data_IF_488279908850
#
_entry.id   IF_488279908850
#
_cell.length_a   1.000
_cell.length_b   1.000
_cell.length_c   1.000
_cell.angle_alpha   90.00
_cell.angle_beta   90.00
_cell.angle_gamma   90.00
#
_symmetry.space_group_name_H-M   'P 1'
#
loop_
_entity.id
_entity.type
_entity.pdbx_description
1 polymer ?
#
# COMPACT_ATOMS: atom_id res chain seq x y z
N UNK A 1 7.99 -0.67 -17.75
CA UNK A 1 8.88 -0.23 -17.07
C UNK A 1 8.17 1.20 -16.63
N UNK A 2 7.11 1.72 -15.70
CA UNK A 2 6.51 2.87 -15.91
C UNK A 2 6.90 3.65 -14.53
N UNK A 3 7.85 4.82 -14.69
CA UNK A 3 7.88 5.39 -13.26
C UNK A 3 7.15 6.69 -13.16
N UNK A 4 5.72 6.62 -14.01
CA UNK A 4 5.22 7.68 -13.22
C UNK A 4 3.38 7.24 -14.19
N UNK A 5 2.36 7.35 -13.58
CA UNK A 5 0.80 7.65 -13.84
C UNK A 5 0.77 7.75 -15.25
N UNK A 6 1.48 8.79 -15.77
CA UNK A 6 0.70 8.75 -17.52
C UNK A 6 1.56 7.87 -18.10
N UNK A 7 3.03 7.26 -17.66
CA UNK A 7 3.68 5.75 -18.47
C UNK A 7 2.73 5.20 -18.13
N UNK A 8 2.37 4.70 -17.59
CA UNK A 8 0.96 3.90 -17.59
C UNK A 8 -0.37 3.69 -18.35
N UNK A 9 -0.91 5.06 -18.64
CA UNK A 9 -1.81 5.29 -18.94
C UNK A 9 -0.75 4.98 -20.62
N UNK A 10 -0.18 5.80 -20.63
CA UNK A 10 0.57 5.44 -22.78
C UNK A 10 0.89 3.87 -22.87
N UNK A 11 1.08 3.13 -21.77
CA UNK A 11 1.09 1.94 -22.30
C UNK A 11 0.08 1.34 -22.27
N UNK A 12 -0.92 1.65 -21.44
CA UNK A 12 -2.33 0.85 -21.98
C UNK A 12 -3.26 1.04 -22.90
N UNK A 13 -3.07 2.38 -23.57
CA UNK A 13 -3.03 2.97 -24.88
C UNK A 13 -2.68 2.29 -26.06
N UNK A 14 -1.76 1.74 -25.98
CA UNK A 14 -0.77 0.62 -26.72
C UNK A 14 -1.19 -0.64 -26.32
N UNK A 15 -1.98 -0.92 -25.68
CA UNK A 15 -2.18 -2.59 -25.18
C UNK A 15 -0.73 -3.00 -24.63
N UNK A 16 -0.17 -2.31 -23.97
CA UNK A 16 0.93 -3.14 -23.22
C UNK A 16 1.06 -3.49 -21.46
N UNK A 17 1.31 -3.79 -20.95
CA UNK A 17 1.20 -4.29 -19.69
C UNK A 17 2.56 -3.15 -18.91
N UNK A 18 2.13 -2.39 -18.11
CA UNK A 18 3.38 -1.77 -17.24
C UNK A 18 3.84 -2.65 -15.85
N UNK A 19 5.05 -2.23 -15.53
CA UNK A 19 5.51 -2.54 -13.97
C UNK A 19 6.39 -1.28 -13.69
N UNK A 20 5.46 -1.25 -12.16
CA UNK A 20 6.45 -0.23 -11.55
C UNK A 20 6.99 -0.96 -10.20
N UNK A 21 8.50 -0.67 -10.43
CA UNK A 21 9.14 -1.10 -9.18
C UNK A 21 9.07 -1.01 -7.82
N UNK A 22 8.75 -1.72 -6.64
CA UNK A 22 8.31 -1.45 -5.56
C UNK A 22 9.78 -1.77 -4.38
N UNK A 23 9.66 -1.81 -3.33
CA UNK A 23 10.63 -2.03 -2.46
C UNK A 23 9.44 -2.48 -1.36
N UNK A 24 9.63 -3.69 -1.05
CA UNK A 24 9.00 -4.10 0.13
C UNK A 24 10.00 -4.81 1.20
N UNK A 25 9.49 -4.09 2.28
CA UNK A 25 10.63 -4.06 3.71
C UNK A 25 11.86 -2.95 3.30
N UNK A 26 11.83 -1.58 4.18
CA UNK A 26 13.43 -0.98 3.87
C UNK A 26 14.53 -1.33 4.38
N UNK A 27 14.52 -2.33 5.01
CA UNK A 27 15.61 -2.63 5.58
C UNK A 27 16.94 -2.71 4.25
N UNK A 28 16.98 -2.65 3.21
CA UNK A 28 18.07 -2.90 2.26
C UNK A 28 18.07 -0.91 2.30
N UNK A 29 17.22 -0.51 2.69
CA UNK A 29 18.07 1.03 2.98
C UNK A 29 19.31 1.29 3.92
N UNK A 30 19.78 0.33 4.74
CA UNK A 30 20.54 0.55 6.06
C UNK A 30 20.51 1.87 6.29
N UNK A 31 19.22 2.37 6.87
CA UNK A 31 19.31 3.39 7.46
C UNK A 31 19.27 4.82 7.00
N UNK A 32 19.70 4.86 5.39
CA UNK A 32 19.91 5.99 4.65
C UNK A 32 19.35 6.54 3.65
N UNK A 33 18.83 7.61 3.56
CA UNK A 33 18.17 8.70 2.96
C UNK A 33 18.56 8.49 1.25
N UNK A 34 20.08 8.76 1.26
CA UNK A 34 20.80 8.57 -0.38
C UNK A 34 20.27 6.83 -0.75
N UNK A 35 20.28 6.18 0.13
CA UNK A 35 20.13 4.68 -0.85
C UNK A 35 18.27 4.79 -1.03
N UNK A 36 17.59 5.54 -0.19
CA UNK A 36 16.11 6.27 -0.94
C UNK A 36 16.75 6.73 -2.32
N UNK A 37 17.03 7.57 -2.39
CA UNK A 37 17.13 8.46 -3.67
C UNK A 37 17.72 7.63 -4.38
N UNK A 38 18.70 7.02 -4.35
CA UNK A 38 19.25 5.93 -5.47
C UNK A 38 18.62 4.65 -6.24
N UNK A 39 17.11 4.65 -5.13
CA UNK A 39 16.48 3.49 -5.44
C UNK A 39 15.40 4.36 -6.17
N UNK A 40 15.30 5.62 -6.33
CA UNK A 40 14.01 6.27 -6.83
C UNK A 40 14.67 6.93 -7.86
N UNK A 41 16.10 7.16 -8.26
CA UNK A 41 16.97 7.46 -9.68
C UNK A 41 16.52 6.12 -10.26
N UNK A 42 16.61 4.73 -9.97
CA UNK A 42 16.81 3.45 -10.07
C UNK A 42 15.28 3.12 -11.21
N UNK A 43 14.28 4.08 -9.99
CA UNK A 43 13.30 3.92 -11.02
C UNK A 43 11.91 3.25 -9.93
N UNK A 44 12.54 2.92 -8.95
CA UNK A 44 11.75 2.78 -8.04
C UNK A 44 9.97 3.61 -7.56
N UNK A 45 9.44 3.51 -7.61
CA UNK A 45 8.20 4.30 -6.67
C UNK A 45 7.52 4.25 -5.62
N UNK A 46 7.73 3.19 -4.89
CA UNK A 46 6.59 2.80 -3.66
C UNK A 46 7.71 2.24 -2.96
N UNK A 47 8.07 2.67 -1.61
CA UNK A 47 8.88 2.29 -0.68
C UNK A 47 7.72 1.66 1.08
N UNK A 48 7.66 0.51 1.04
CA UNK A 48 7.24 -0.44 2.36
C UNK A 48 8.24 -0.23 3.41
N UNK A 49 7.76 0.59 4.42
CA UNK A 49 8.68 0.59 5.21
C UNK A 49 9.46 -0.88 6.23
N UNK A 50 8.10 -1.37 6.08
CA UNK A 50 8.24 -2.83 7.09
C UNK A 50 7.96 -3.86 6.41
N UNK A 51 8.02 -5.05 6.72
CA UNK A 51 8.33 -6.38 6.35
C UNK A 51 7.97 -7.18 7.43
N UNK A 52 8.70 -8.44 7.67
CA UNK A 52 8.33 -9.80 8.42
C UNK A 52 9.70 -8.80 9.66
N UNK A 53 10.33 -7.93 9.78
CA UNK A 53 10.99 -8.16 11.04
C UNK A 53 11.43 -6.65 11.45
N UNK A 54 11.33 -6.17 12.91
CA UNK A 54 11.59 -5.07 12.87
C UNK A 54 13.08 -4.30 12.40
N UNK A 55 12.72 -3.24 12.41
CA UNK A 55 14.27 -2.92 11.68
C UNK A 55 14.69 -1.63 11.88
N UNK A 56 15.40 -0.72 11.86
CA UNK A 56 15.94 0.52 11.67
C UNK A 56 15.03 1.56 11.78
N UNK A 57 13.96 1.40 11.34
CA UNK A 57 13.10 2.48 10.63
C UNK A 57 11.63 2.60 11.64
N UNK A 58 11.72 1.24 11.68
CA UNK A 58 10.37 1.35 12.87
C UNK A 58 10.10 -0.22 13.47
N UNK A 59 8.49 -0.30 13.66
CA UNK A 59 7.94 -1.56 13.84
C UNK A 59 7.39 -2.07 13.80
N UNK A 60 7.53 -3.40 12.90
CA UNK A 60 6.48 -4.71 12.52
C UNK A 60 5.08 -5.09 13.37
N UNK A 61 3.93 -5.01 12.42
CA UNK A 61 3.00 -6.01 13.32
C UNK A 61 2.72 -7.40 14.07
N UNK A 62 3.51 -8.09 14.00
CA UNK A 62 3.82 -9.34 14.61
C UNK A 62 4.81 -9.15 14.91
N UNK A 63 5.81 -8.40 15.47
CA UNK A 63 6.81 -8.14 16.36
C UNK A 63 6.06 -8.55 17.94
N UNK A 64 6.53 -9.55 18.35
CA UNK A 64 6.22 -10.24 19.85
C UNK A 64 6.98 -9.11 20.66
N UNK A 65 7.69 -8.21 20.51
CA UNK A 65 8.62 -7.65 21.43
C UNK A 65 8.20 -6.04 21.20
N UNK A 66 6.91 -5.44 20.87
CA UNK A 66 6.93 -4.14 20.23
C UNK A 66 5.88 -3.40 20.90
N UNK A 67 6.41 -2.37 21.37
CA UNK A 67 5.39 -1.50 21.49
C UNK A 67 6.26 0.03 20.71
N UNK A 68 6.89 -0.41 19.95
CA UNK A 68 7.77 0.99 19.33
C UNK A 68 7.23 1.55 17.92
N UNK A 69 7.09 2.48 17.59
CA UNK A 69 6.93 3.38 16.47
C UNK A 69 8.11 3.40 15.54
N UNK A 70 8.02 4.72 14.36
CA UNK A 70 8.92 5.43 13.72
C UNK A 70 9.91 5.80 14.29
N UNK A 71 11.23 5.16 14.07
CA UNK A 71 12.13 5.82 14.61
C UNK A 71 12.48 7.46 13.93
N UNK A 72 13.87 7.59 14.52
CA UNK A 72 14.13 9.43 13.94
C UNK A 72 14.48 9.25 12.37
N UNK A 73 15.45 8.15 11.99
CA UNK A 73 15.56 7.87 10.48
C UNK A 73 14.18 7.39 9.71
N UNK A 74 13.47 6.88 10.54
CA UNK A 74 12.10 6.49 9.66
C UNK A 74 10.79 7.47 9.51
N UNK A 75 10.99 8.51 10.39
CA UNK A 75 10.52 9.53 9.90
C UNK A 75 11.35 10.66 8.81
N UNK A 76 12.54 10.58 8.73
CA UNK A 76 13.05 10.97 7.54
C UNK A 76 13.29 10.56 6.07
N UNK A 77 13.06 8.76 6.32
CA UNK A 77 12.57 8.08 5.26
C UNK A 77 11.44 8.77 4.55
N UNK A 78 10.24 8.94 5.58
CA UNK A 78 9.18 9.27 5.09
C UNK A 78 9.37 10.87 4.62
N UNK A 79 9.75 11.41 5.23
CA UNK A 79 9.69 12.88 4.76
C UNK A 79 10.32 12.95 3.42
N UNK A 80 11.59 12.07 3.13
CA UNK A 80 12.10 12.10 1.91
C UNK A 80 11.25 11.06 1.12
N UNK A 81 10.65 10.45 1.34
CA UNK A 81 9.76 9.79 -0.19
C UNK A 81 8.60 10.31 -0.24
N UNK A 82 8.13 11.41 0.52
CA UNK A 82 7.06 12.57 0.03
C UNK A 82 7.75 13.88 -1.11
N UNK A 83 8.84 14.29 -0.38
CA UNK A 83 9.88 14.86 -1.62
C UNK A 83 10.05 14.68 -2.60
N UNK A 84 10.15 13.04 -2.94
CA UNK A 84 10.56 12.42 -4.14
C UNK A 84 9.31 12.16 -5.49
N UNK A 85 8.36 12.25 -4.13
CA UNK A 85 6.87 11.24 -5.06
C UNK A 85 6.68 10.17 -4.85
N UNK A 86 7.32 9.73 -4.23
CA UNK A 86 7.16 7.81 -3.52
C UNK A 86 5.87 7.50 -2.85
N UNK A 87 5.20 6.90 -2.87
CA UNK A 87 4.37 6.60 -2.18
C UNK A 87 4.90 5.86 -1.36
N UNK A 88 4.50 6.12 0.15
CA UNK A 88 4.60 5.53 1.57
C UNK A 88 3.85 4.33 1.66
N UNK A 89 4.20 3.11 2.05
CA UNK A 89 3.22 1.95 2.09
C UNK A 89 3.70 1.62 3.82
N UNK A 90 2.57 1.30 4.36
CA UNK A 90 2.75 1.14 5.78
C UNK A 90 2.00 -0.65 6.13
N UNK A 91 2.22 -1.45 5.16
CA UNK A 91 1.98 -3.10 5.23
C UNK A 91 3.01 -3.37 6.21
N UNK A 92 2.40 -4.47 6.93
CA UNK A 92 3.33 -5.24 8.01
C UNK A 92 3.68 -4.13 9.27
N UNK A 93 3.65 -2.48 9.01
CA UNK A 93 3.47 -1.79 10.32
C UNK A 93 2.82 -2.01 11.37
N UNK A 94 2.92 -2.12 12.84
CA UNK A 94 2.41 -1.97 13.84
C UNK A 94 1.61 -0.98 13.80
N UNK A 95 0.45 -0.87 15.09
CA UNK A 95 0.13 0.57 15.05
C UNK A 95 0.82 1.59 15.33
N UNK A 96 1.53 1.57 16.48
CA UNK A 96 2.54 3.44 16.15
C UNK A 96 2.88 3.75 15.18
N UNK A 97 3.47 2.41 14.66
CA UNK A 97 4.10 2.96 13.29
C UNK A 97 3.80 3.53 12.26
N UNK A 98 1.71 3.02 12.21
CA UNK A 98 1.01 3.27 11.52
C UNK A 98 0.77 5.02 11.64
N UNK A 99 0.29 5.35 13.15
CA UNK A 99 0.17 6.41 13.92
C UNK A 99 1.50 7.73 13.17
N UNK A 100 2.61 7.28 13.74
CA UNK A 100 3.52 8.22 13.41
C UNK A 100 3.98 8.47 12.08
N UNK A 101 3.49 7.48 11.03
CA UNK A 101 4.21 7.84 9.58
C UNK A 101 2.88 8.71 8.83
N UNK A 102 1.29 8.54 9.67
CA UNK A 102 0.41 9.43 9.15
C UNK A 102 0.94 10.64 9.85
N UNK A 103 1.09 10.64 11.08
CA UNK A 103 1.88 12.16 11.70
C UNK A 103 2.60 13.15 10.88
N UNK A 104 3.56 12.04 10.29
CA UNK A 104 5.16 12.70 9.60
C UNK A 104 4.71 12.83 8.06
N UNK A 105 4.00 12.20 7.46
CA UNK A 105 3.41 12.10 5.92
C UNK A 105 2.97 13.19 5.44
N UNK A 106 3.11 13.83 4.33
CA UNK A 106 2.45 15.00 3.71
C UNK A 106 1.59 14.86 2.48
N UNK A 107 1.62 13.57 2.62
CA UNK A 107 0.73 12.84 1.30
C UNK A 107 0.19 11.37 1.81
N UNK A 108 -1.00 11.02 0.94
CA UNK A 108 -1.69 9.74 1.19
C UNK A 108 -0.74 8.64 1.40
N UNK A 109 -1.24 7.81 2.57
CA UNK A 109 -0.66 6.75 2.56
C UNK A 109 -1.01 5.69 1.75
N UNK A 110 -0.21 4.64 1.39
CA UNK A 110 -0.59 2.99 0.87
C UNK A 110 -0.68 2.13 2.12
N UNK A 111 -1.83 1.28 2.67
CA UNK A 111 -1.45 0.18 3.08
C UNK A 111 -2.27 -1.22 2.09
N UNK A 112 -0.63 -1.30 1.63
CA UNK A 112 -0.78 -2.15 0.07
C UNK A 112 -1.75 -3.91 0.32
N UNK A 113 -1.28 -4.42 1.05
CA UNK A 113 -1.82 -5.52 1.89
C UNK A 113 -2.35 -5.73 3.12
N UNK A 114 -3.98 -6.33 3.21
CA UNK A 114 -3.92 -6.36 4.70
C UNK A 114 -5.35 -7.18 4.43
N UNK A 115 -5.97 -7.77 5.57
CA UNK A 115 -7.46 -7.54 5.76
C UNK A 115 -7.85 -6.94 6.90
N UNK A 116 -9.03 -7.40 6.95
CA UNK A 116 -9.81 -6.35 8.65
C UNK A 116 -10.41 -6.67 9.72
N UNK A 117 -9.47 -6.87 10.72
CA UNK A 117 -9.44 -7.46 12.35
C UNK A 117 -10.90 -7.41 12.62
N UNK A 118 -11.85 -6.72 12.07
CA UNK A 118 -13.65 -6.64 12.94
C UNK A 118 -14.45 -8.04 11.94
N UNK A 119 -13.75 -8.69 10.77
CA UNK A 119 -13.97 -9.42 10.43
C UNK A 119 -13.11 -10.61 10.53
N UNK A 120 -12.04 -11.19 10.80
CA UNK A 120 -11.18 -12.13 11.19
C UNK A 120 -10.47 -11.20 12.01
N UNK A 121 -9.97 -12.37 13.17
CA UNK A 121 -9.14 -11.89 14.16
C UNK A 121 -7.68 -12.25 14.18
N UNK A 122 -6.66 -12.16 12.67
CA UNK A 122 -5.53 -11.90 12.38
C UNK A 122 -4.62 -11.08 12.85
N UNK A 123 -3.62 -11.10 12.90
CA UNK A 123 -2.19 -10.54 13.64
C UNK A 123 -1.97 -9.47 12.38
N UNK A 124 -1.79 -9.61 10.78
CA UNK A 124 -1.99 -8.97 9.88
C UNK A 124 -2.43 -8.39 9.35
N UNK A 125 -4.11 -8.04 10.27
CA UNK A 125 -5.20 -7.13 10.02
C UNK A 125 -5.52 -6.15 10.62
N UNK A 126 -5.57 -5.24 9.53
CA UNK A 126 -6.13 -3.45 10.74
C UNK A 126 -7.24 -3.45 10.94
N UNK A 127 -7.17 -2.87 12.59
CA UNK A 127 -8.35 -2.38 13.04
C UNK A 127 -9.14 -1.29 12.50
N UNK A 128 -10.28 -0.82 12.87
CA UNK A 128 -10.85 0.03 12.34
C UNK A 128 -10.32 1.46 12.64
N UNK A 129 -9.57 1.71 13.67
CA UNK A 129 -8.93 2.37 13.90
C UNK A 129 -8.08 3.40 13.10
N UNK A 130 -7.16 2.43 12.17
CA UNK A 130 -6.56 2.14 11.62
C UNK A 130 -6.71 2.42 10.58
N UNK A 131 -7.50 2.23 9.82
CA UNK A 131 -8.53 1.96 8.50
C UNK A 131 -8.79 4.25 8.36
N UNK A 132 -9.72 4.05 9.63
CA UNK A 132 -10.12 5.49 9.60
C UNK A 132 -8.93 6.29 9.46
N UNK A 133 -7.90 6.28 10.22
CA UNK A 133 -6.50 6.99 10.49
C UNK A 133 -5.65 7.23 9.12
N UNK A 134 -5.82 6.11 8.51
CA UNK A 134 -5.06 6.00 7.04
C UNK A 134 -6.32 6.95 5.95
N UNK A 135 -7.02 6.79 5.98
CA UNK A 135 -8.44 7.35 4.90
C UNK A 135 -8.30 8.71 5.36
N UNK A 136 -8.39 9.13 6.46
CA UNK A 136 -8.22 10.59 6.80
C UNK A 136 -7.45 11.67 5.86
N UNK A 137 -6.34 10.65 5.93
CA UNK A 137 -5.11 11.65 5.01
C UNK A 137 -5.15 11.38 3.43
N UNK A 138 -6.51 10.39 3.04
CA UNK A 138 -6.17 10.20 1.67
C UNK A 138 -6.16 8.92 1.04
N UNK A 139 -5.47 8.23 2.14
CA UNK A 139 -4.52 6.76 1.84
C UNK A 139 -5.87 5.88 1.36
N UNK A 140 -5.07 4.45 0.78
CA UNK A 140 -5.91 3.79 0.53
C UNK A 140 -5.61 2.05 1.11
N UNK A 141 -6.69 1.52 1.42
CA UNK A 141 -6.12 0.04 2.10
C UNK A 141 -6.52 -1.19 0.76
N UNK A 142 -5.38 -1.84 0.98
CA UNK A 142 -5.48 -3.04 -0.14
C UNK A 142 -5.83 -4.05 0.46
N UNK A 143 -6.94 -4.61 0.23
CA UNK A 143 -7.58 -6.37 0.79
C UNK A 143 -7.24 -7.60 -0.30
N UNK A 144 -6.21 -8.57 0.57
CA UNK A 144 -5.66 -9.63 -0.54
C UNK A 144 -6.57 -10.79 -0.19
N UNK A 145 -6.26 -11.90 -1.13
CA UNK A 145 -6.89 -13.00 -1.32
C UNK A 145 -6.26 -13.74 -0.33
N UNK A 146 -6.27 -13.84 0.64
CA UNK A 146 -5.27 -14.81 1.76
C UNK A 146 -6.16 -16.06 2.11
N UNK A 147 -5.57 -16.87 2.38
CA UNK A 147 -6.35 -18.26 2.14
C UNK A 147 -6.98 -18.47 3.39
N UNK A 148 -7.14 -18.05 4.50
CA UNK A 148 -7.32 -17.62 5.91
C UNK A 148 -9.19 -17.36 5.71
N UNK A 149 -9.35 -16.28 4.57
CA UNK A 149 -10.41 -15.96 4.26
C UNK A 149 -11.46 -16.84 3.54
N UNK A 150 -11.07 -17.88 3.20
CA UNK A 150 -11.57 -19.10 2.48
C UNK A 150 -12.77 -19.18 1.04
N UNK A 151 -13.06 -17.77 1.25
CA UNK A 151 -13.78 -17.89 -0.55
C UNK A 151 -13.53 -15.86 -0.71
N UNK A 152 -13.85 -16.03 -1.80
CA UNK A 152 -14.02 -14.66 -2.54
C UNK A 152 -14.93 -13.68 -1.98
N UNK A 153 -16.66 -14.57 -1.81
CA UNK A 153 -17.14 -13.53 -0.49
C UNK A 153 -16.74 -13.32 0.46
N UNK A 154 -16.11 -14.01 1.03
CA UNK A 154 -15.70 -13.78 2.39
C UNK A 154 -14.46 -11.73 2.36
N UNK A 155 -13.37 -12.46 1.15
CA UNK A 155 -12.65 -11.37 0.48
C UNK A 155 -13.55 -9.80 0.63
N UNK A 156 -14.88 -9.96 -0.41
CA UNK A 156 -15.69 -8.58 -0.98
C UNK A 156 -16.13 -8.04 0.18
N UNK A 157 -16.76 -9.12 1.59
CA UNK A 157 -16.95 -8.69 2.95
C UNK A 157 -16.46 -7.60 3.56
N UNK A 158 -14.96 -8.28 3.84
CA UNK A 158 -13.86 -7.16 3.96
C UNK A 158 -13.82 -5.83 2.84
N UNK A 159 -13.71 -6.11 1.66
CA UNK A 159 -14.01 -4.84 0.82
C UNK A 159 -15.09 -3.87 1.53
N UNK A 160 -16.10 -4.21 1.65
CA UNK A 160 -17.22 -4.25 1.89
C UNK A 160 -17.41 -3.29 3.21
N UNK A 161 -16.61 -4.16 4.30
CA UNK A 161 -16.50 -3.22 5.66
C UNK A 161 -15.71 -1.95 5.46
N UNK A 162 -14.61 -2.07 4.72
CA UNK A 162 -14.05 -1.00 4.07
C UNK A 162 -14.45 0.03 3.75
N UNK A 163 -15.66 -0.16 2.84
CA UNK A 163 -16.24 0.63 2.28
C UNK A 163 -17.12 1.10 2.78
N UNK A 164 -17.87 0.65 4.30
CA UNK A 164 -18.82 1.09 4.77
C UNK A 164 -18.05 2.08 5.80
N UNK A 165 -17.32 1.63 6.50
CA UNK A 165 -16.65 2.47 7.28
C UNK A 165 -15.84 3.82 7.02
N UNK A 166 -15.15 4.10 5.80
CA UNK A 166 -14.64 5.12 5.35
C UNK A 166 -14.85 5.69 3.88
N UNK A 167 -15.58 5.05 3.46
CA UNK A 167 -15.93 5.05 1.92
C UNK A 167 -15.51 4.40 0.58
N UNK A 168 -15.60 3.78 -0.57
CA UNK A 168 -15.34 3.45 -1.95
C UNK A 168 -13.77 3.93 -1.97
N UNK A 169 -14.10 5.43 -1.61
CA UNK A 169 -12.60 5.64 -2.20
C UNK A 169 -11.11 5.22 -1.67
N UNK A 170 -11.49 4.77 -0.75
CA UNK A 170 -9.93 4.13 0.05
C UNK A 170 -9.95 2.64 0.37
N UNK A 171 -10.46 1.86 -0.73
CA UNK A 171 -10.33 0.80 -0.58
C UNK A 171 -9.75 -0.04 -2.11
N UNK A 172 -9.07 -0.58 -1.68
CA UNK A 172 -8.26 -1.77 -3.23
C UNK A 172 -8.17 -2.86 -2.80
N UNK A 173 -8.25 -3.58 -4.39
CA UNK A 173 -7.33 -5.02 -4.07
C UNK A 173 -6.06 -5.00 -3.99
N UNK A 174 -5.65 -6.11 -2.97
CA UNK A 174 -3.95 -6.31 -2.93
C UNK A 174 -4.22 -8.03 -3.68
N UNK A 175 -2.82 -8.46 -4.25
CA UNK A 175 -2.57 -10.13 -4.69
C UNK A 175 -1.53 -10.68 -3.49
N UNK A 176 -0.30 -9.95 -2.73
CA UNK A 176 1.02 -10.90 -2.44
C UNK A 176 1.28 -11.90 -3.05
N UNK A 177 1.28 -11.30 -4.38
CA UNK A 177 1.67 -12.09 -5.03
C UNK A 177 2.94 -13.12 -4.67
N UNK A 178 2.37 -14.05 -4.57
CA UNK A 178 3.89 -15.15 -4.05
C UNK A 178 4.28 -15.39 -2.70
N UNK A 179 3.37 -14.14 -2.07
CA UNK A 179 4.26 -14.20 -0.28
C UNK A 179 3.58 -14.94 0.07
N UNK A 180 1.98 -15.71 -0.44
CA UNK A 180 1.40 -16.22 0.87
C UNK A 180 0.63 -17.24 0.30
N UNK A 181 -0.61 -17.87 0.83
CA UNK A 181 -1.47 -19.00 0.30
C UNK A 181 -3.19 -18.50 -0.12
N UNK A 182 -3.40 -18.42 -0.91
CA UNK A 182 -4.34 -18.20 -1.52
C UNK A 182 -5.78 -18.45 -1.66
N UNK A 183 -7.12 -17.90 -1.21
CA UNK A 183 -8.46 -18.68 -1.92
C UNK A 183 -8.06 -18.97 -3.05
N UNK A 184 -8.49 -20.42 -2.87
CA UNK A 184 -8.71 -21.18 -4.12
C UNK A 184 -9.36 -20.61 -5.80
N UNK A 185 -10.06 -19.83 -5.72
CA UNK A 185 -10.97 -19.78 -6.54
C UNK A 185 -9.82 -18.39 -7.19
N UNK A 186 -9.21 -17.80 -5.93
CA UNK A 186 -7.96 -16.68 -6.87
C UNK A 186 -6.79 -17.54 -7.20
N UNK A 187 -6.31 -18.57 -6.49
CA UNK A 187 -5.29 -19.54 -7.13
C UNK A 187 -3.81 -18.64 -7.36
N UNK A 188 -2.89 -19.59 -7.37
CA UNK A 188 -1.43 -19.09 -8.13
C UNK A 188 -1.44 -18.38 -9.15
N UNK A 189 -2.10 -18.73 -10.10
CA UNK A 189 -2.47 -18.10 -11.62
C UNK A 189 -3.31 -16.61 -11.04
N UNK A 190 -3.62 -15.88 -10.18
CA UNK A 190 -3.88 -14.87 -9.97
C UNK A 190 -4.82 -14.52 -10.46
N UNK A 191 -6.43 -15.34 -10.30
CA UNK A 191 -7.39 -15.03 -11.21
C UNK A 191 -8.15 -13.80 -10.33
N UNK A 192 -7.54 -12.56 -11.00
CA UNK A 192 -8.80 -11.41 -10.64
C UNK A 192 -9.91 -10.99 -11.27
N UNK A 193 -10.75 -12.21 -12.47
CA UNK A 193 -11.93 -12.19 -12.48
C UNK A 193 -12.73 -12.15 -11.40
N UNK A 194 -12.34 -13.90 -10.79
CA UNK A 194 -12.71 -13.96 -10.08
C UNK A 194 -13.28 -13.19 -9.12
N UNK A 195 -12.29 -12.08 -8.53
CA UNK A 195 -12.63 -11.04 -7.70
C UNK A 195 -13.37 -9.82 -7.91
N UNK A 196 -13.22 -9.68 -9.73
CA UNK A 196 -14.09 -8.79 -10.22
C UNK A 196 -15.61 -9.58 -10.08
N UNK A 197 -15.81 -10.68 -10.28
CA UNK A 197 -17.18 -11.04 -10.62
C UNK A 197 -18.03 -11.16 -9.08
N UNK A 198 -16.86 -11.38 -7.80
CA UNK A 198 -17.07 -11.61 -6.65
C UNK A 198 -18.16 -10.23 -6.30
N UNK A 199 -17.38 -9.18 -6.53
CA UNK A 199 -17.61 -7.42 -6.06
C UNK A 199 -18.62 -7.28 -6.75
N UNK A 200 -19.00 -7.14 -8.26
CA UNK A 200 -20.32 -7.34 -9.35
C UNK A 200 -21.54 -7.95 -8.58
N UNK A 201 -21.26 -9.41 -8.07
CA UNK A 201 -22.18 -9.54 -7.60
C UNK A 201 -22.58 -9.72 -6.09
N UNK A 202 -21.94 -9.13 -5.63
CA UNK A 202 -22.52 -8.18 -4.04
C UNK A 202 -23.14 -6.84 -4.02
N UNK A 203 -23.17 -6.22 -5.27
CA UNK A 203 -23.88 -4.98 -5.61
C UNK A 203 -23.28 -4.30 -5.87
N UNK A 204 -22.01 -3.92 -6.48
CA UNK A 204 -21.51 -2.84 -6.60
C UNK A 204 -21.13 -2.39 -8.00
N UNK A 205 -21.21 -0.62 -8.37
CA UNK A 205 -21.25 -0.36 -9.89
C UNK A 205 -20.24 -0.89 -10.35
N UNK A 206 -20.11 -0.63 -11.76
CA UNK A 206 -18.99 -0.67 -12.68
C UNK A 206 -17.82 0.42 -12.10
N UNK A 207 -18.35 1.94 -11.85
CA UNK A 207 -17.88 2.21 -11.32
C UNK A 207 -16.96 2.21 -10.15
N UNK A 208 -17.29 2.01 -9.37
CA UNK A 208 -17.15 1.40 -7.63
C UNK A 208 -15.76 -0.12 -7.85
N UNK A 209 -15.81 -0.26 -9.42
CA UNK A 209 -15.06 -1.72 -9.08
C UNK A 209 -14.23 -1.31 -9.82
N UNK A 210 -14.38 -0.38 -10.75
CA UNK A 210 -13.23 0.40 -11.69
C UNK A 210 -11.91 1.31 -10.35
N UNK A 211 -13.07 1.87 -9.39
CA UNK A 211 -12.18 2.16 -8.50
C UNK A 211 -11.40 1.09 -7.11
N UNK A 212 -12.25 0.21 -7.16
CA UNK A 212 -11.31 -0.91 -5.87
C UNK A 212 -10.50 -2.22 -7.31
N UNK A 213 -10.20 -1.89 -8.04
CA UNK A 213 -9.49 -2.91 -9.12
C UNK A 213 -8.41 -1.87 -9.46
N UNK A 214 -8.14 -0.91 -8.56
CA UNK A 214 -7.07 -0.13 -9.13
C UNK A 214 -7.25 1.61 -8.97
N UNK A 215 -8.49 2.09 -9.76
CA UNK A 215 -8.60 3.74 -9.44
C UNK A 215 -7.83 4.19 -8.09
N UNK A 216 -8.44 3.57 -7.21
CA UNK A 216 -8.03 4.77 -5.87
C UNK A 216 -6.29 4.09 -5.61
N UNK A 217 -5.71 3.52 -5.88
CA UNK A 217 -4.30 2.86 -6.01
C UNK A 217 -3.61 4.36 -6.78
N UNK A 218 -4.29 4.44 -7.96
CA UNK A 218 -3.38 5.64 -9.25
C UNK A 218 -4.26 6.89 -8.88
N UNK A 219 -5.34 7.08 -8.53
CA UNK A 219 -5.27 8.39 -7.59
C UNK A 219 -4.44 8.59 -6.81
N UNK A 220 -3.78 7.73 -5.70
CA UNK A 220 -3.12 7.76 -4.66
C UNK A 220 -1.63 8.65 -5.45
N UNK A 221 -1.14 7.95 -5.78
CA UNK A 221 0.05 7.66 -7.17
C UNK A 221 0.09 9.00 -7.92
N UNK A 222 -1.15 9.72 -8.56
CA UNK A 222 -0.97 10.66 -9.12
C UNK A 222 -0.86 11.91 -8.00
N UNK A 223 -1.71 11.53 -6.99
CA UNK A 223 -1.34 12.92 -6.08
C UNK A 223 -0.26 12.62 -5.32
N UNK A 224 0.57 11.74 -5.01
CA UNK A 224 1.99 11.78 -4.60
C UNK A 224 3.10 12.06 -5.48
N UNK A 225 2.81 11.82 -6.87
CA UNK A 225 3.76 12.56 -7.87
C UNK A 225 3.63 13.29 -8.49
N UNK A 226 2.45 14.24 -8.33
CA UNK A 226 2.18 15.43 -8.58
C UNK A 226 2.80 16.08 -7.09
N UNK A 227 2.88 15.91 -6.33
CA UNK A 227 3.81 16.70 -4.92
C UNK A 227 4.67 17.24 -4.74
N UNK A 228 5.80 16.55 -5.86
CA UNK A 228 6.98 16.39 -6.12
C UNK A 228 8.02 17.07 -5.96
N UNK A 229 8.86 17.50 -4.77
CA UNK A 229 9.70 19.32 -5.17
C UNK A 229 10.69 18.90 -5.61
N UNK A 230 11.35 20.16 -6.22
CA UNK A 230 12.68 19.99 -7.01
C UNK A 230 13.52 19.13 -6.21
N UNK A 231 14.87 18.74 -6.93
CA UNK A 231 15.99 18.12 -5.77
C UNK A 231 16.90 19.38 -5.34
N UNK A 232 17.36 18.94 -3.77
CA UNK A 232 18.13 19.96 -2.75
C UNK A 232 19.04 20.26 -4.36
N UNK A 233 19.53 21.36 -4.50
CA UNK A 233 21.20 21.76 -5.14
C UNK A 233 21.94 20.53 -4.66
N UNK A 234 22.84 19.78 -4.94
CA UNK A 234 23.96 19.01 -3.94
C UNK A 234 24.32 20.38 -3.99
N UNK A 235 24.81 20.95 -2.40
CA UNK A 235 25.80 21.80 -1.98
C UNK A 235 27.78 21.42 -2.55
N UNK A 236 27.85 22.17 -3.57
CA UNK A 236 29.38 22.31 -3.55
C UNK A 236 29.60 22.38 -2.80
N UNK A 237 30.32 21.33 -2.32
CA UNK A 237 31.63 20.72 -1.25
C UNK A 237 33.18 20.33 -1.67
#
# INVERSE_FOLDING_TARGET
HATSPEAVLAAKQRGRVSLMPALEGADGLESSVENLRDLYGRGVRLVQLMHFLDNTIGSNQTSPYDDGGLSVVGRDIVREANRLGMIVDLAHANTQTIVDAIEVSSQPILFSHTGVKARFDGDRYLHDEEIRAIAVGGGVIGIWPAANLETIEEMVRHIDHVKQLVGIDHVAIASDLRGMSYIDAFGDEANFRAIIDGVLDFGYTDDEVGKVMGGNFFRVWQQVSAARSAPLARGSG
#
